data_IF_809082259432
#
_entry.id   IF_809082259432
#
_cell.length_a   1.000
_cell.length_b   1.000
_cell.length_c   1.000
_cell.angle_alpha   90.00
_cell.angle_beta   90.00
_cell.angle_gamma   90.00
#
_symmetry.space_group_name_H-M   'P 1'
#
loop_
_entity.id
_entity.type
_entity.pdbx_description
1 polymer ?
#
# COMPACT_ATOMS: atom_id res chain seq x y z
N UNK A 1 4.30 18.33 -19.79
CA UNK A 1 3.16 17.20 -20.61
C UNK A 1 3.47 16.23 -19.53
N UNK A 2 2.61 15.07 -19.68
CA UNK A 2 3.03 13.79 -19.14
C UNK A 2 3.45 12.77 -19.55
N UNK A 3 4.31 11.86 -18.88
CA UNK A 3 4.99 10.85 -19.38
C UNK A 3 4.88 9.57 -18.61
N UNK A 4 4.36 8.58 -19.26
CA UNK A 4 4.46 7.11 -18.47
C UNK A 4 5.05 6.38 -19.16
N UNK A 5 5.87 5.81 -17.85
CA UNK A 5 7.19 4.56 -18.07
C UNK A 5 6.01 3.55 -17.72
N UNK A 6 5.99 1.80 -18.36
CA UNK A 6 5.91 0.98 -18.24
C UNK A 6 5.90 0.55 -16.56
N UNK A 7 7.02 0.70 -16.64
CA UNK A 7 8.17 0.21 -15.22
C UNK A 7 9.34 0.40 -15.30
N UNK A 8 10.11 0.31 -14.21
CA UNK A 8 11.61 0.77 -14.20
C UNK A 8 11.98 -0.42 -13.77
N UNK A 9 13.06 -0.52 -14.67
CA UNK A 9 13.82 -2.19 -13.91
C UNK A 9 15.27 -1.63 -14.30
N UNK A 10 16.01 -0.75 -14.54
CA UNK A 10 17.27 -0.88 -14.76
C UNK A 10 17.45 0.75 -14.35
N UNK A 11 18.85 1.18 -14.08
CA UNK A 11 19.51 2.59 -14.36
C UNK A 11 19.41 3.57 -15.02
N UNK A 12 19.33 3.02 -16.79
CA UNK A 12 19.14 4.05 -17.13
C UNK A 12 17.78 4.73 -17.60
N UNK A 13 16.66 3.62 -17.43
CA UNK A 13 15.30 3.86 -17.34
C UNK A 13 14.90 4.64 -16.10
N UNK A 14 15.97 4.62 -14.81
CA UNK A 14 15.32 5.19 -13.56
C UNK A 14 16.01 6.63 -14.09
N UNK A 15 17.23 6.90 -14.55
CA UNK A 15 17.75 8.30 -14.54
C UNK A 15 16.80 9.07 -15.20
N UNK A 16 16.33 8.49 -16.95
CA UNK A 16 15.66 9.00 -17.74
C UNK A 16 14.39 9.79 -17.41
N UNK A 17 13.38 9.14 -16.24
CA UNK A 17 12.35 9.12 -15.40
C UNK A 17 12.73 10.43 -14.11
N UNK A 18 13.67 10.32 -13.59
CA UNK A 18 13.94 11.49 -12.54
C UNK A 18 14.63 12.64 -13.18
N UNK A 19 15.40 12.57 -14.41
CA UNK A 19 15.82 13.74 -15.21
C UNK A 19 14.18 14.82 -16.19
N UNK A 20 13.73 13.82 -16.17
CA UNK A 20 12.20 14.07 -17.32
C UNK A 20 11.29 15.13 -15.90
N UNK A 21 11.17 14.53 -15.01
CA UNK A 21 10.35 14.43 -13.66
C UNK A 21 11.06 16.27 -13.26
N UNK A 22 12.53 16.36 -13.21
CA UNK A 22 13.19 17.80 -12.46
C UNK A 22 13.20 18.37 -13.49
N UNK A 23 13.03 18.12 -14.82
CA UNK A 23 12.02 19.20 -16.04
C UNK A 23 10.73 19.83 -16.30
N UNK A 24 9.95 19.27 -15.03
CA UNK A 24 8.84 19.81 -14.65
C UNK A 24 7.77 19.36 -15.20
N UNK A 25 8.25 17.50 -15.93
CA UNK A 25 7.12 16.61 -16.57
C UNK A 25 6.11 15.80 -15.68
N UNK A 26 5.46 15.71 -15.01
CA UNK A 26 4.56 14.54 -15.00
C UNK A 26 4.89 13.08 -15.53
N UNK A 27 5.90 13.23 -14.04
CA UNK A 27 6.27 11.18 -14.61
C UNK A 27 5.23 10.19 -13.51
N UNK A 28 4.70 9.25 -14.47
CA UNK A 28 3.94 8.53 -13.53
C UNK A 28 4.47 6.93 -14.32
N UNK A 29 5.03 5.94 -13.21
CA UNK A 29 5.80 4.66 -13.41
C UNK A 29 5.67 3.74 -12.48
N UNK A 30 5.62 2.73 -13.08
CA UNK A 30 5.93 1.02 -11.68
C UNK A 30 7.26 0.95 -11.25
N UNK A 31 7.27 0.55 -9.56
CA UNK A 31 8.41 0.02 -9.47
C UNK A 31 7.97 -1.52 -9.08
N UNK A 32 8.86 -2.60 -8.63
CA UNK A 32 8.79 -3.83 -8.13
C UNK A 32 9.15 -3.36 -6.71
N UNK A 33 8.33 -3.14 -5.95
CA UNK A 33 8.58 -2.69 -4.15
C UNK A 33 7.29 -3.19 -3.84
N UNK A 34 7.83 -3.60 -2.45
CA UNK A 34 6.90 -4.64 -1.46
C UNK A 34 5.63 -3.31 -0.26
N UNK A 35 6.30 -2.24 -0.51
CA UNK A 35 5.62 -1.13 0.27
C UNK A 35 6.29 0.01 -0.37
N UNK A 36 5.68 1.08 -0.15
CA UNK A 36 5.49 2.59 -1.02
C UNK A 36 7.13 3.39 -0.14
N UNK A 37 7.21 2.71 1.26
CA UNK A 37 8.56 3.45 1.47
C UNK A 37 9.89 2.79 0.84
N UNK A 38 9.95 1.58 0.42
CA UNK A 38 10.72 0.97 -0.14
C UNK A 38 11.19 1.36 -1.58
N UNK A 39 10.35 2.48 -2.14
CA UNK A 39 10.69 2.51 -3.37
C UNK A 39 12.12 4.14 -3.29
N UNK A 40 12.13 4.25 -2.01
CA UNK A 40 13.42 5.51 -1.95
C UNK A 40 14.84 4.57 -2.34
N UNK A 41 14.49 3.42 -1.69
CA UNK A 41 15.29 2.61 -1.01
C UNK A 41 16.00 1.50 -2.49
N UNK A 42 14.92 1.70 -3.50
CA UNK A 42 14.92 0.31 -4.45
C UNK A 42 15.70 1.43 -5.56
N UNK A 43 15.28 2.85 -5.77
CA UNK A 43 15.69 4.07 -6.79
C UNK A 43 17.19 4.30 -6.66
N UNK A 44 17.74 4.37 -5.22
CA UNK A 44 19.14 4.51 -4.78
C UNK A 44 20.02 2.86 -5.27
N UNK A 45 19.25 2.26 -4.99
CA UNK A 45 20.00 0.51 -5.14
C UNK A 45 20.13 0.40 -6.95
N UNK A 46 19.47 1.17 -7.77
CA UNK A 46 19.53 1.06 -8.96
C UNK A 46 20.45 2.12 -9.54
N UNK A 47 21.36 3.22 -8.26
CA UNK A 47 22.43 4.21 -8.39
C UNK A 47 21.71 5.43 -8.73
N UNK A 48 20.52 6.04 -8.51
CA UNK A 48 20.22 6.91 -8.55
C UNK A 48 20.85 8.12 -7.07
N UNK A 49 21.19 9.12 -7.70
CA UNK A 49 21.33 10.01 -5.55
C UNK A 49 20.10 10.29 -5.37
N UNK A 50 20.65 10.08 -4.02
CA UNK A 50 19.11 10.32 -2.87
C UNK A 50 18.64 11.86 -2.87
N UNK A 51 19.66 12.77 -3.43
CA UNK A 51 19.11 14.40 -3.35
C UNK A 51 17.77 14.46 -4.53
N UNK A 52 18.27 13.84 -5.38
CA UNK A 52 17.62 13.59 -6.95
C UNK A 52 16.29 13.16 -6.62
N UNK A 53 16.52 11.86 -6.07
CA UNK A 53 14.83 11.09 -5.34
C UNK A 53 13.87 11.99 -4.74
N UNK A 54 15.02 12.45 -3.87
CA UNK A 54 13.93 13.22 -3.19
C UNK A 54 13.22 14.47 -3.66
N UNK A 55 14.22 15.50 -4.28
CA UNK A 55 13.82 16.29 -5.37
C UNK A 55 12.54 16.33 -6.75
N UNK A 56 12.52 15.06 -6.75
CA UNK A 56 11.68 14.13 -8.20
C UNK A 56 10.84 14.20 -8.19
N UNK A 57 10.30 13.18 -6.76
CA UNK A 57 9.43 12.32 -6.18
C UNK A 57 8.37 13.20 -5.53
N UNK A 58 7.12 13.23 -6.40
CA UNK A 58 6.04 13.29 -5.20
C UNK A 58 5.13 12.40 -4.78
N UNK A 59 4.70 11.60 -4.99
CA UNK A 59 4.52 10.19 -4.10
C UNK A 59 4.75 9.17 -4.28
N UNK A 60 4.61 8.06 -3.60
CA UNK A 60 4.51 6.25 -3.93
C UNK A 60 3.16 5.77 -3.31
N UNK A 61 2.53 4.88 -4.29
CA UNK A 61 1.46 4.54 -3.92
C UNK A 61 1.88 2.43 -3.86
N UNK A 62 1.95 1.99 -3.12
CA UNK A 62 1.83 0.69 -2.80
C UNK A 62 0.51 -0.30 -2.52
N UNK A 63 0.23 -1.05 -3.59
CA UNK A 63 -0.71 -2.13 -3.70
C UNK A 63 -0.72 -3.27 -3.58
N UNK A 64 -2.12 -3.72 -3.06
CA UNK A 64 -2.71 -5.54 -3.46
C UNK A 64 -3.92 -5.59 -3.70
N UNK A 65 -4.15 -6.54 -4.22
CA UNK A 65 -5.41 -6.87 -4.40
C UNK A 65 -6.01 -8.04 -3.43
N UNK A 66 -6.73 -8.03 -2.96
CA UNK A 66 -7.57 -8.89 -2.24
C UNK A 66 -8.76 -9.73 -2.19
N UNK A 67 -9.18 -10.53 -2.03
CA UNK A 67 -10.39 -11.25 -2.45
C UNK A 67 -12.01 -10.38 -2.14
N UNK A 68 -12.67 -10.38 -2.47
CA UNK A 68 -14.23 -9.61 -2.08
C UNK A 68 -14.80 -10.50 -1.42
N UNK A 69 -15.74 -10.40 -0.58
CA UNK A 69 -16.64 -11.16 0.20
C UNK A 69 -17.76 -11.42 -0.91
N UNK A 70 -18.41 -12.59 -1.52
CA UNK A 70 -19.18 -12.25 -2.14
C UNK A 70 -20.91 -11.78 -1.35
N UNK A 71 -21.10 -10.69 -1.97
CA UNK A 71 -22.46 -10.19 -1.41
C UNK A 71 -23.37 -11.15 -1.09
N UNK A 72 -23.70 -11.81 -2.04
CA UNK A 72 -24.94 -12.90 -2.17
C UNK A 72 -25.07 -13.79 -0.81
N UNK A 73 -23.59 -13.98 -0.24
CA UNK A 73 -23.62 -15.34 0.88
C UNK A 73 -22.75 -14.82 2.33
N UNK A 74 -22.06 -14.00 1.94
CA UNK A 74 -21.46 -13.24 3.75
C UNK A 74 -22.48 -13.24 4.19
N UNK A 75 -22.28 -13.43 5.94
CA UNK A 75 -22.91 -13.83 7.22
C UNK A 75 -22.27 -12.82 7.91
N UNK A 76 -22.84 -12.03 9.13
CA UNK A 76 -21.74 -10.84 9.84
C UNK A 76 -21.31 -12.84 11.30
N UNK A 77 -20.40 -12.29 11.67
CA UNK A 77 -19.66 -12.87 12.57
C UNK A 77 -19.40 -11.49 13.72
N UNK A 78 -19.28 -12.41 14.88
CA UNK A 78 -18.71 -11.84 16.17
C UNK A 78 -17.16 -12.14 15.99
N UNK A 79 -16.24 -10.73 15.97
CA UNK A 79 -14.47 -11.42 16.39
C UNK A 79 -14.03 -11.35 17.75
N UNK A 80 -13.67 -12.30 18.24
CA UNK A 80 -12.86 -12.15 19.81
C UNK A 80 -11.98 -11.10 19.90
N UNK A 81 -12.26 -10.59 20.99
CA UNK A 81 -10.70 -9.50 21.22
C UNK A 81 -9.01 -10.06 21.28
N UNK A 82 -9.86 -11.78 21.58
CA UNK A 82 -8.40 -12.35 21.56
C UNK A 82 -7.83 -12.78 20.18
N UNK A 83 -8.39 -12.90 19.56
CA UNK A 83 -8.27 -12.87 17.76
C UNK A 83 -8.11 -11.61 17.01
N UNK A 84 -8.23 -10.80 17.41
CA UNK A 84 -8.72 -9.35 17.22
C UNK A 84 -6.84 -9.08 17.57
N UNK A 85 -7.03 -9.12 18.78
CA UNK A 85 -5.47 -9.01 19.23
C UNK A 85 -3.88 -9.50 19.10
N UNK A 86 -4.44 -10.85 18.49
CA UNK A 86 -2.95 -11.77 17.63
C UNK A 86 -3.05 -11.24 16.54
N UNK A 87 -3.50 -10.54 15.90
CA UNK A 87 -3.23 -10.00 14.70
C UNK A 87 -3.26 -8.67 14.74
N UNK A 88 -2.97 -7.88 15.89
CA UNK A 88 -2.82 -6.29 15.71
C UNK A 88 -4.07 -5.46 14.81
N UNK A 89 -4.88 -6.16 15.28
CA UNK A 89 -5.79 -5.61 14.22
C UNK A 89 -6.73 -4.15 15.16
N UNK A 90 -6.29 -3.14 14.45
CA UNK A 90 -6.26 -1.77 14.79
C UNK A 90 -7.28 -0.76 13.90
N UNK A 91 -8.31 -0.20 14.66
CA UNK A 91 -9.14 0.59 13.77
C UNK A 91 -8.67 1.74 14.39
N UNK A 92 -8.77 2.66 13.48
CA UNK A 92 -9.09 4.19 14.18
C UNK A 92 -10.18 4.55 14.89
N UNK A 93 -10.04 5.62 15.62
CA UNK A 93 -11.14 5.99 16.86
C UNK A 93 -12.43 6.65 16.17
N UNK A 94 -13.73 6.14 16.44
CA UNK A 94 -15.11 6.08 16.04
C UNK A 94 -15.58 5.06 14.93
N UNK A 95 -14.64 4.03 14.05
CA UNK A 95 -14.87 2.84 13.67
C UNK A 95 -15.53 1.89 13.93
N UNK A 96 -16.64 1.98 14.18
CA UNK A 96 -17.60 0.19 14.28
C UNK A 96 -17.41 -1.16 13.20
N UNK A 97 -16.97 -2.01 14.05
CA UNK A 97 -16.57 -2.77 12.75
C UNK A 97 -17.65 -3.91 12.89
N UNK A 98 -17.94 -4.36 11.30
CA UNK A 98 -18.87 -5.22 10.75
C UNK A 98 -18.41 -6.49 10.08
N UNK A 99 -18.27 -7.13 10.94
CA UNK A 99 -17.29 -8.19 10.33
C UNK A 99 -18.22 -8.97 9.71
N UNK A 100 -18.00 -9.98 8.63
CA UNK A 100 -18.56 -10.96 7.62
C UNK A 100 -17.80 -12.03 7.51
N UNK A 101 -17.82 -13.18 7.32
CA UNK A 101 -17.45 -14.43 7.26
C UNK A 101 -17.66 -15.00 5.51
N UNK A 102 -17.00 -15.76 4.62
CA UNK A 102 -17.45 -16.35 3.76
C UNK A 102 -17.84 -17.50 3.54
N UNK A 103 -19.18 -17.90 3.03
CA UNK A 103 -20.12 -19.12 2.77
C UNK A 103 -19.88 -20.03 1.91
N UNK A 104 -20.56 -19.05 0.61
CA UNK A 104 -20.64 -19.98 -0.31
C UNK A 104 -21.49 -20.16 -0.63
N UNK A 105 -21.99 -19.86 -2.10
CA UNK A 105 -22.69 -19.93 -3.03
C UNK A 105 -22.79 -20.38 -4.51
N UNK A 106 -23.75 -20.51 -5.24
CA UNK A 106 -23.58 -20.77 -6.66
C UNK A 106 -22.77 -19.59 -7.60
N UNK A 107 -23.35 -18.08 -7.10
CA UNK A 107 -22.59 -17.11 -7.54
C UNK A 107 -21.40 -16.72 -7.45
N UNK A 108 -20.74 -17.62 -6.31
CA UNK A 108 -19.43 -17.60 -6.08
C UNK A 108 -18.46 -18.54 -6.42
N UNK A 109 -18.74 -19.91 -7.14
CA UNK A 109 -18.59 -21.16 -7.27
C UNK A 109 -18.02 -21.78 -6.04
N UNK A 110 -18.83 -21.42 -4.99
CA UNK A 110 -18.99 -21.86 -3.89
C UNK A 110 -17.37 -21.69 -2.91
N UNK A 111 -16.58 -20.32 -3.19
CA UNK A 111 -15.87 -19.77 -2.78
C UNK A 111 -16.08 -19.18 -1.32
N UNK A 112 -17.25 -18.32 -1.82
CA UNK A 112 -17.11 -17.42 -0.58
C UNK A 112 -16.67 -16.17 -0.70
N UNK A 113 -16.30 -15.67 -1.84
CA UNK A 113 -15.31 -14.65 -2.47
C UNK A 113 -15.67 -14.48 -3.88
N UNK A 114 -16.10 -13.38 -4.17
CA UNK A 114 -16.05 -12.56 -5.76
C UNK A 114 -15.49 -11.37 -6.12
N UNK A 115 -14.89 -11.51 -7.12
CA UNK A 115 -14.03 -10.42 -7.77
C UNK A 115 -13.10 -10.22 -6.43
N UNK A 116 -12.54 -8.91 -6.63
CA UNK A 116 -11.14 -8.07 -6.06
C UNK A 116 -11.20 -6.33 -5.31
N UNK A 117 -10.60 -6.82 -4.33
CA UNK A 117 -10.38 -5.08 -3.80
C UNK A 117 -9.06 -4.41 -3.92
N UNK A 118 -8.65 -3.86 -4.39
CA UNK A 118 -7.69 -3.13 -3.82
C UNK A 118 -7.39 -2.72 -2.05
N UNK A 119 -5.91 -2.65 -1.63
CA UNK A 119 -5.72 -2.46 -0.37
C UNK A 119 -4.40 -1.21 -1.18
N UNK A 120 -4.83 0.18 -0.37
CA UNK A 120 -3.26 0.78 -0.79
C UNK A 120 -2.79 1.56 0.55
N UNK A 121 -1.25 1.69 -0.31
CA UNK A 121 -0.22 2.22 0.82
C UNK A 121 -0.11 3.29 -0.09
N UNK A 122 0.01 4.85 0.60
CA UNK A 122 -0.20 6.01 -0.44
C UNK A 122 0.64 7.05 0.79
N UNK A 123 2.45 7.28 0.58
CA UNK A 123 2.90 7.99 0.77
C UNK A 123 3.40 8.80 -0.24
N UNK A 124 3.13 10.32 0.47
CA UNK A 124 3.42 11.67 0.39
C UNK A 124 4.75 12.18 0.12
N UNK A 125 5.45 12.67 -0.42
CA UNK A 125 6.81 13.00 -0.05
C UNK A 125 6.80 14.35 0.15
N UNK A 126 7.13 14.62 1.40
CA UNK A 126 7.73 15.89 2.68
C UNK A 126 9.37 16.08 2.31
N UNK A 127 9.42 17.35 3.04
CA UNK A 127 10.21 17.66 3.04
C UNK A 127 11.22 17.04 4.25
N UNK A 128 10.49 16.36 5.48
CA UNK A 128 11.19 15.51 6.80
C UNK A 128 11.48 13.93 6.27
N UNK A 129 10.51 13.77 5.24
CA UNK A 129 10.96 12.28 4.10
C UNK A 129 11.94 12.74 3.09
N UNK A 130 12.09 13.62 2.14
CA UNK A 130 13.47 14.19 1.39
C UNK A 130 14.90 14.21 2.23
N UNK A 131 14.72 14.88 3.53
CA UNK A 131 15.98 14.71 4.19
C UNK A 131 16.23 13.34 4.95
N UNK A 132 15.33 12.48 5.14
CA UNK A 132 15.53 10.79 5.19
C UNK A 132 15.91 10.31 4.26
N UNK A 133 15.72 10.82 3.52
CA UNK A 133 16.08 9.94 1.93
C UNK A 133 17.80 10.45 1.48
N UNK A 134 17.96 11.31 1.55
CA UNK A 134 19.40 12.25 1.83
C UNK A 134 20.38 11.40 2.44
N UNK A 135 20.13 11.39 3.91
CA UNK A 135 20.76 10.43 4.79
C UNK A 135 20.98 8.89 4.81
N UNK A 136 20.34 8.35 3.43
CA UNK A 136 19.95 7.17 3.04
C UNK A 136 18.97 6.23 4.53
N UNK A 137 18.56 6.65 5.08
CA UNK A 137 17.53 6.29 6.30
C UNK A 137 16.89 5.06 6.10
N UNK A 138 16.52 4.13 6.82
CA UNK A 138 15.63 2.81 6.42
C UNK A 138 14.80 3.14 6.41
N UNK A 139 14.07 2.10 5.40
CA UNK A 139 12.61 1.63 5.14
C UNK A 139 12.12 1.89 5.99
N UNK A 140 12.49 1.42 7.04
CA UNK A 140 11.36 1.45 8.92
C UNK A 140 11.23 2.94 8.87
N UNK A 141 12.35 3.33 9.39
CA UNK A 141 12.38 5.25 9.39
C UNK A 141 11.63 5.72 8.93
N UNK A 142 11.57 5.64 7.12
CA UNK A 142 10.27 6.31 6.36
C UNK A 142 9.01 5.87 6.41
N UNK A 143 8.82 5.15 6.69
CA UNK A 143 7.34 4.36 7.03
C UNK A 143 7.08 5.23 8.19
N UNK A 144 8.06 5.29 9.14
CA UNK A 144 7.42 5.63 10.52
C UNK A 144 7.01 7.16 10.64
N UNK A 145 7.83 7.68 9.83
CA UNK A 145 7.80 9.80 9.98
C UNK A 145 6.17 9.47 9.02
N UNK A 146 6.32 8.94 7.93
CA UNK A 146 5.05 9.00 7.23
C UNK A 146 3.89 8.36 7.70
N UNK A 147 4.03 7.69 8.31
CA UNK A 147 2.68 7.35 9.08
C UNK A 147 2.30 8.53 10.52
N UNK A 148 3.40 9.19 11.00
CA UNK A 148 3.24 10.34 11.97
C UNK A 148 2.66 11.30 10.87
N UNK A 149 2.77 11.48 9.58
CA UNK A 149 1.85 12.37 8.38
C UNK A 149 0.77 11.97 7.99
N UNK A 150 0.36 11.06 8.56
CA UNK A 150 -1.01 10.16 8.20
C UNK A 150 -1.26 9.52 7.14
N UNK A 151 0.03 8.85 6.56
CA UNK A 151 0.02 7.34 5.52
C UNK A 151 -0.33 6.58 6.32
N UNK A 152 -1.35 5.81 5.31
CA UNK A 152 -1.97 4.59 6.21
C UNK A 152 -1.13 3.22 5.28
N UNK A 153 -0.60 2.29 6.54
CA UNK A 153 -0.11 1.13 5.74
C UNK A 153 -1.17 0.24 4.93
N UNK A 154 -0.38 -0.69 4.16
CA UNK A 154 -1.47 -1.57 3.30
C UNK A 154 -2.04 -2.22 4.82
N UNK A 155 -1.94 -2.60 5.67
CA UNK A 155 -2.41 -3.62 6.72
C UNK A 155 -3.56 -2.94 7.56
N UNK A 156 -3.23 -1.54 7.61
CA UNK A 156 -4.15 -0.61 7.94
C UNK A 156 -5.17 -0.55 6.92
N UNK A 157 -5.18 -0.28 5.96
CA UNK A 157 -6.18 0.29 5.15
C UNK A 157 -6.90 -1.30 4.76
N UNK A 158 -6.31 -2.35 4.83
CA UNK A 158 -6.95 -3.83 5.35
C UNK A 158 -7.67 -3.93 6.11
N UNK A 159 -7.51 -3.57 7.02
CA UNK A 159 -8.44 -3.52 8.64
C UNK A 159 -9.82 -2.68 8.38
N UNK A 160 -9.47 -1.30 7.86
CA UNK A 160 -10.80 -0.90 7.57
C UNK A 160 -11.37 -1.48 6.23
N UNK A 161 -11.11 -2.08 5.56
CA UNK A 161 -11.84 -2.99 4.89
C UNK A 161 -12.52 -4.67 5.64
N UNK A 162 -11.61 -4.80 6.57
CA UNK A 162 -12.13 -6.18 7.17
C UNK A 162 -13.55 -5.89 7.68
N UNK A 163 -13.37 -4.13 8.57
CA UNK A 163 -14.22 -3.53 9.73
C UNK A 163 -15.41 -3.52 8.50
N UNK A 164 -15.34 -3.15 7.46
CA UNK A 164 -16.19 -2.62 6.32
C UNK A 164 -17.02 -3.93 6.01
N UNK A 165 -17.18 -5.21 6.59
CA UNK A 165 -17.68 -6.18 5.97
C UNK A 165 -17.49 -6.65 4.73
N UNK A 166 -16.47 -6.41 3.67
CA UNK A 166 -15.99 -6.54 2.03
C UNK A 166 -15.11 -7.29 1.91
N UNK A 167 -14.01 -7.65 3.09
CA UNK A 167 -12.88 -9.08 2.91
C UNK A 167 -13.02 -9.67 4.16
N UNK A 168 -11.69 -10.34 4.55
CA UNK A 168 -11.64 -10.89 6.10
C UNK A 168 -10.38 -10.58 6.40
N UNK A 169 -9.58 -11.07 7.73
CA UNK A 169 -8.94 -11.06 8.38
C UNK A 169 -7.79 -11.44 7.19
N UNK A 170 -8.23 -13.20 7.44
CA UNK A 170 -7.30 -14.08 6.54
C UNK A 170 -6.71 -13.36 5.40
N UNK A 171 -7.87 -12.96 4.62
CA UNK A 171 -7.30 -12.25 3.14
C UNK A 171 -6.32 -11.16 2.75
N UNK A 172 -6.53 -10.66 4.49
CA UNK A 172 -5.48 -9.16 4.13
C UNK A 172 -4.13 -9.70 4.54
N UNK A 173 -3.73 -10.50 5.60
CA UNK A 173 -2.58 -11.61 5.96
C UNK A 173 -2.37 -12.51 5.12
N UNK A 174 -3.03 -12.72 4.04
CA UNK A 174 -2.31 -13.30 2.91
C UNK A 174 -1.95 -12.80 1.97
N UNK A 175 -2.06 -11.51 1.81
CA UNK A 175 -1.30 -10.41 1.21
C UNK A 175 -0.54 -9.60 1.40
N UNK A 176 -0.58 -8.87 2.68
CA UNK A 176 0.27 -7.97 3.26
C UNK A 176 0.84 -8.96 4.30
N UNK A 177 1.98 -10.24 4.06
CA UNK A 177 2.27 -10.72 4.75
C UNK A 177 3.99 -9.91 5.04
#
# INVERSE_FOLDING_TARGET
DIILIGEIRDHETAQIAIEAALTGHLVLTTLHTNDAPSVLTRLTEMGIEPFLIASALECATGQRLARRLCDKCKVPVVKGGDELRAVNFELPDGVTPAFCAPVGCVHCAHTGYRGRLAMHELMVMTEDLGQLAVRNASSEEMRDVAMLQGMRTLRQDGWLKVAQGVTTIEEVLRVVA
#
